data_IF_995850653947
#
_entry.id   IF_995850653947
#
_cell.length_a   1.000
_cell.length_b   1.000
_cell.length_c   1.000
_cell.angle_alpha   90.00
_cell.angle_beta   90.00
_cell.angle_gamma   90.00
#
_symmetry.space_group_name_H-M   'P 1'
#
loop_
_entity.id
_entity.type
_entity.pdbx_description
1 polymer ?
#
# COMPACT_ATOMS: atom_id res chain seq x y z
N UNK A 1 15.21 -13.96 9.91
CA UNK A 1 14.22 -13.73 9.84
C UNK A 1 13.50 -12.95 11.06
N UNK A 2 12.21 -11.99 11.28
CA UNK A 2 11.84 -11.44 12.33
C UNK A 2 9.97 -12.32 12.45
N UNK A 3 9.97 -12.46 14.00
CA UNK A 3 8.73 -12.75 14.32
C UNK A 3 7.71 -11.34 13.98
N UNK A 4 6.65 -11.35 13.30
CA UNK A 4 5.60 -10.08 13.14
C UNK A 4 4.58 -10.24 13.93
N UNK A 5 3.57 -11.66 14.31
CA UNK A 5 2.77 -11.94 15.18
C UNK A 5 2.99 -12.68 15.69
N UNK A 6 2.47 -12.71 16.86
CA UNK A 6 2.05 -14.06 17.86
C UNK A 6 0.94 -14.16 18.31
N UNK A 7 -0.07 -15.35 18.55
CA UNK A 7 -1.38 -15.84 18.51
C UNK A 7 -1.93 -16.63 18.18
N UNK A 8 -3.17 -17.02 18.58
CA UNK A 8 -4.01 -18.23 17.89
C UNK A 8 -4.32 -17.76 16.55
N UNK A 9 -4.20 -18.80 15.73
CA UNK A 9 -5.12 -19.29 14.25
C UNK A 9 -6.03 -17.93 13.86
N UNK A 10 -7.05 -18.02 15.05
CA UNK A 10 -8.39 -17.01 14.22
C UNK A 10 -7.82 -16.02 14.68
N UNK A 11 -7.13 -15.27 15.43
CA UNK A 11 -6.26 -13.50 16.19
C UNK A 11 -5.70 -13.65 15.33
N UNK A 12 -4.91 -13.81 14.63
CA UNK A 12 -3.62 -13.75 13.78
C UNK A 12 -4.62 -13.26 12.11
N UNK A 13 -6.09 -14.34 12.00
CA UNK A 13 -6.45 -14.01 10.83
C UNK A 13 -7.73 -13.12 10.73
N UNK A 14 -7.85 -13.04 12.03
CA UNK A 14 -8.98 -11.57 11.99
C UNK A 14 -8.67 -10.33 12.28
N UNK A 15 -7.57 -10.35 13.44
CA UNK A 15 -6.79 -8.95 13.94
C UNK A 15 -5.37 -9.45 13.23
N UNK A 16 -4.83 -8.98 11.75
CA UNK A 16 -3.46 -8.94 11.84
C UNK A 16 -2.77 -7.84 11.83
N UNK A 17 -1.88 -7.55 12.70
CA UNK A 17 -1.29 -6.24 12.87
C UNK A 17 -0.57 -5.00 12.34
N UNK A 18 -0.36 -6.14 10.74
CA UNK A 18 -0.19 -5.52 9.53
C UNK A 18 -0.54 -6.21 8.53
N UNK A 19 -0.13 -5.29 7.13
CA UNK A 19 -0.58 -5.92 5.95
C UNK A 19 0.54 -7.17 5.34
N UNK A 20 1.41 -7.13 6.17
CA UNK A 20 1.99 -8.33 5.37
C UNK A 20 1.53 -9.72 6.47
N UNK A 21 1.19 -9.56 7.54
CA UNK A 21 0.56 -10.59 8.04
C UNK A 21 -0.96 -10.66 7.38
N UNK A 22 -1.81 -9.93 7.03
CA UNK A 22 -2.93 -9.98 6.47
C UNK A 22 -2.87 -10.55 5.16
N UNK A 23 -1.99 -9.95 4.39
CA UNK A 23 -1.62 -10.97 2.90
C UNK A 23 -1.11 -12.56 2.87
N UNK A 24 -0.28 -12.73 4.13
CA UNK A 24 0.44 -13.87 4.12
C UNK A 24 -0.54 -15.18 4.81
N UNK A 25 -1.49 -14.60 5.30
CA UNK A 25 -2.47 -15.21 6.56
C UNK A 25 -3.43 -15.87 5.21
N UNK A 26 -3.71 -15.21 4.20
CA UNK A 26 -5.30 -15.82 3.33
C UNK A 26 -5.77 -14.60 2.24
N UNK A 27 -6.01 -14.34 1.33
CA UNK A 27 -6.67 -13.52 0.38
C UNK A 27 -7.23 -12.42 1.06
N UNK A 28 -7.13 -11.28 0.51
CA UNK A 28 -7.84 -10.19 1.79
C UNK A 28 -8.00 -8.88 0.67
N UNK A 29 -8.45 -8.17 0.92
CA UNK A 29 -8.73 -6.84 -0.05
C UNK A 29 -8.25 -6.21 1.16
N UNK A 30 -6.64 -5.77 0.38
CA UNK A 30 -5.87 -4.89 1.53
C UNK A 30 -5.91 -3.29 0.74
N UNK A 31 -6.21 -2.23 1.67
CA UNK A 31 -6.58 -0.78 0.52
C UNK A 31 -5.62 0.69 2.09
N UNK A 32 -5.42 1.33 1.01
CA UNK A 32 -5.41 2.55 1.94
C UNK A 32 -6.46 3.58 2.04
N UNK A 33 -6.70 3.44 3.38
CA UNK A 33 -7.39 4.44 4.02
C UNK A 33 -7.53 5.17 4.57
N UNK A 34 -8.08 6.61 5.33
CA UNK A 34 -8.28 7.46 6.19
C UNK A 34 -9.02 7.33 7.60
N UNK A 35 -8.58 6.93 8.26
CA UNK A 35 -9.74 7.23 9.70
C UNK A 35 -10.08 8.69 9.95
N UNK A 36 -11.07 9.06 9.18
CA UNK A 36 -11.88 9.94 9.58
C UNK A 36 -11.97 10.40 10.73
N UNK A 37 -12.47 9.92 11.63
CA UNK A 37 -12.35 9.87 13.05
C UNK A 37 -13.13 8.41 13.73
N UNK A 38 -12.88 8.74 14.93
CA UNK A 38 -13.53 7.33 15.64
C UNK A 38 -14.56 6.55 15.42
N UNK A 39 -14.77 5.32 14.73
CA UNK A 39 -15.65 4.68 14.33
C UNK A 39 -15.98 5.17 12.73
N UNK A 40 -15.27 5.82 12.22
CA UNK A 40 -15.58 6.10 10.85
C UNK A 40 -13.95 6.23 9.81
N UNK A 41 -14.23 5.08 9.03
CA UNK A 41 -12.91 5.54 8.07
C UNK A 41 -13.48 5.61 6.09
N UNK A 42 -12.28 6.38 5.63
CA UNK A 42 -12.63 6.29 3.99
C UNK A 42 -11.87 5.74 3.84
N UNK A 43 -12.31 4.80 2.57
CA UNK A 43 -11.24 3.82 1.57
C UNK A 43 -11.98 3.90 0.27
N UNK A 44 -11.20 3.70 -1.25
CA UNK A 44 -11.75 3.40 -2.01
C UNK A 44 -12.88 4.79 -2.64
N UNK A 45 -12.99 5.84 -2.26
CA UNK A 45 -13.64 7.18 -2.25
C UNK A 45 -15.19 7.27 -1.40
N UNK A 46 -15.19 5.96 -0.28
CA UNK A 46 -16.89 6.27 0.43
C UNK A 46 -16.34 5.83 1.85
N UNK A 47 -17.06 6.49 2.79
CA UNK A 47 -16.93 6.47 4.41
C UNK A 47 -17.46 4.96 4.80
N UNK A 48 -16.99 4.19 5.65
CA UNK A 48 -17.99 3.03 6.16
C UNK A 48 -17.60 3.30 7.36
N UNK A 49 -18.69 2.80 8.34
CA UNK A 49 -18.45 2.59 9.87
C UNK A 49 -17.94 1.90 10.20
N UNK A 50 -16.90 1.61 11.07
CA UNK A 50 -16.10 0.63 11.45
C UNK A 50 -16.17 0.34 12.76
N UNK A 51 -15.78 -0.78 13.45
CA UNK A 51 -15.67 -0.31 14.96
C UNK A 51 -14.59 -0.14 16.32
N UNK A 52 -13.12 0.32 14.92
CA UNK A 52 -11.93 0.78 15.78
C UNK A 52 -12.20 2.16 16.00
N UNK A 53 -11.51 2.64 17.39
CA UNK A 53 -11.13 3.63 17.63
C UNK A 53 -9.81 4.05 18.37
N UNK A 54 -9.44 5.19 18.57
CA UNK A 54 -8.37 5.57 18.76
C UNK A 54 -6.92 5.82 17.81
N UNK A 55 -7.20 5.67 17.00
CA UNK A 55 -6.42 6.02 15.17
C UNK A 55 -5.89 7.49 15.16
N UNK A 56 -6.47 8.50 15.74
CA UNK A 56 -6.77 9.79 15.90
C UNK A 56 -7.87 10.38 14.36
N UNK A 57 -8.22 11.60 14.47
CA UNK A 57 -8.65 11.77 13.00
C UNK A 57 -7.41 12.10 11.94
N UNK A 58 -8.01 12.42 10.51
CA UNK A 58 -7.57 12.29 9.59
C UNK A 58 -6.31 11.06 9.23
N UNK A 59 -6.21 9.96 9.99
CA UNK A 59 -5.18 9.46 9.85
C UNK A 59 -5.05 8.38 9.34
N UNK A 60 -3.73 8.97 8.34
CA UNK A 60 -3.67 7.53 6.92
C UNK A 60 -3.20 6.13 7.67
N UNK A 61 -3.98 4.96 7.27
CA UNK A 61 -4.46 3.88 8.17
C UNK A 61 -4.43 2.63 7.07
N UNK A 62 -4.10 1.21 6.76
CA UNK A 62 -4.10 0.54 5.84
C UNK A 62 -5.69 -0.31 6.61
N UNK A 63 -6.42 -0.73 5.47
CA UNK A 63 -8.10 -1.20 5.66
C UNK A 63 -7.46 -2.57 5.08
N UNK A 64 -8.06 -3.48 5.91
CA UNK A 64 -8.77 -4.63 5.69
C UNK A 64 -9.96 -5.55 5.72
N UNK A 65 -10.64 -6.20 4.32
CA UNK A 65 -11.74 -6.51 4.53
C UNK A 65 -11.40 -8.09 3.90
N UNK A 66 -12.21 -8.71 3.82
CA UNK A 66 -12.07 -10.43 3.68
C UNK A 66 -13.15 -10.48 2.26
N UNK A 67 -12.47 -11.42 1.51
CA UNK A 67 -13.43 -11.45 0.27
C UNK A 67 -14.70 -11.99 0.85
N UNK A 68 -15.19 -13.01 1.87
CA UNK A 68 -16.19 -13.65 2.25
C UNK A 68 -17.17 -12.69 2.91
N UNK A 69 -16.74 -11.46 3.50
CA UNK A 69 -17.48 -10.59 4.15
C UNK A 69 -18.02 -9.64 3.88
N UNK A 70 -17.77 -9.37 2.31
CA UNK A 70 -18.51 -8.71 1.43
C UNK A 70 -19.25 -8.94 0.80
N UNK A 71 -20.74 -8.53 1.30
CA UNK A 71 -21.83 -9.08 0.69
C UNK A 71 -21.94 -8.62 -0.36
N UNK A 72 -22.46 -8.81 -1.47
CA UNK A 72 -22.94 -8.90 -3.21
C UNK A 72 -24.27 -9.33 -3.34
N UNK A 73 -24.69 -7.79 -4.00
CA UNK A 73 -26.67 -8.22 -4.55
C UNK A 73 -26.48 -7.32 -5.45
N UNK A 74 -27.69 -7.43 -6.51
CA UNK A 74 -27.82 -6.56 -7.66
C UNK A 74 -27.97 -5.42 -6.85
N UNK A 75 -28.02 -4.11 -8.06
CA UNK A 75 -28.06 -2.86 -7.67
C UNK A 75 -28.88 -2.47 -6.96
N UNK A 76 -28.70 -1.79 -6.10
CA UNK A 76 -29.69 -1.26 -5.17
C UNK A 76 -29.62 -0.10 -4.13
N UNK A 77 -30.36 0.61 -4.01
CA UNK A 77 -29.83 2.03 -3.23
C UNK A 77 -29.41 1.24 -1.56
N UNK A 78 -29.26 0.26 -1.01
CA UNK A 78 -28.60 -0.10 -0.12
C UNK A 78 -27.38 -0.64 -0.01
N UNK A 79 -26.69 -0.15 -0.97
CA UNK A 79 -24.77 -0.68 -1.64
C UNK A 79 -24.64 0.63 -0.75
N UNK A 80 -23.36 0.45 -0.12
CA UNK A 80 -22.46 1.58 0.38
C UNK A 80 -21.36 1.87 -1.03
N UNK A 81 -21.04 0.92 -1.85
CA UNK A 81 -20.43 0.89 -2.84
C UNK A 81 -20.83 0.09 -4.16
N UNK A 82 -20.98 0.68 -5.37
CA UNK A 82 -21.68 0.25 -6.20
C UNK A 82 -20.38 -0.11 -7.66
N UNK A 83 -20.30 -1.48 -8.23
CA UNK A 83 -19.34 -1.60 -9.14
C UNK A 83 -19.97 -2.51 -10.38
N UNK A 84 -18.83 -3.03 -11.08
CA UNK A 84 -18.59 -3.98 -12.19
C UNK A 84 -18.29 -5.27 -12.07
N UNK A 85 -19.01 -6.43 -12.18
CA UNK A 85 -17.98 -7.78 -12.12
C UNK A 85 -17.07 -8.17 -13.09
N UNK A 86 -15.91 -7.72 -13.17
CA UNK A 86 -14.84 -8.01 -13.72
C UNK A 86 -14.34 -9.41 -14.20
N UNK A 87 -14.52 -10.53 -13.24
CA UNK A 87 -14.40 -11.65 -13.49
C UNK A 87 -15.42 -12.66 -12.24
N UNK A 88 -15.16 -13.73 -12.63
CA UNK A 88 -16.24 -15.00 -11.56
C UNK A 88 -15.90 -15.87 -11.81
N UNK A 89 -15.19 -16.47 -10.93
CA UNK A 89 -14.81 -17.99 -11.32
C UNK A 89 -14.99 -18.92 -10.23
N UNK A 90 -16.20 -20.09 -10.38
CA UNK A 90 -15.97 -20.87 -9.33
C UNK A 90 -15.40 -21.86 -8.88
N UNK A 91 -14.84 -22.03 -7.24
CA UNK A 91 -14.07 -22.35 -7.26
C UNK A 91 -14.34 -23.54 -5.99
N UNK A 92 -15.59 -24.61 -6.54
CA UNK A 92 -15.81 -25.85 -6.34
C UNK A 92 -16.74 -25.52 -4.79
N UNK A 93 -16.42 -24.46 -4.34
CA UNK A 93 -17.74 -23.97 -2.95
C UNK A 93 -18.61 -22.84 -3.00
N UNK A 94 -17.60 -21.76 -3.51
CA UNK A 94 -18.10 -20.70 -4.01
C UNK A 94 -17.87 -20.07 -4.89
N UNK A 95 -18.63 -18.69 -5.47
CA UNK A 95 -17.58 -18.06 -6.48
C UNK A 95 -16.70 -16.99 -5.90
N UNK A 96 -15.39 -16.74 -6.30
CA UNK A 96 -14.87 -15.91 -6.16
C UNK A 96 -14.96 -14.74 -7.47
N UNK A 97 -15.02 -13.44 -7.55
CA UNK A 97 -15.43 -12.79 -8.28
C UNK A 97 -14.70 -11.48 -7.73
N UNK A 98 -14.28 -10.62 -9.08
CA UNK A 98 -13.67 -9.41 -8.64
C UNK A 98 -14.59 -8.72 -9.54
N UNK A 99 -14.93 -7.37 -8.63
CA UNK A 99 -15.90 -6.17 -8.58
C UNK A 99 -15.16 -4.59 -9.17
N UNK A 100 -14.71 -4.43 -10.24
CA UNK A 100 -14.35 -3.03 -9.66
C UNK A 100 -15.27 -2.06 -9.94
N UNK A 101 -15.19 -0.96 -8.87
CA UNK A 101 -15.39 0.24 -7.97
C UNK A 101 -14.67 1.25 -7.90
N UNK A 102 -14.90 2.54 -8.48
CA UNK A 102 -14.62 3.66 -7.67
C UNK A 102 -12.91 3.57 -8.19
N UNK A 103 -12.18 2.89 -9.19
CA UNK A 103 -11.27 2.42 -9.40
C UNK A 103 -10.54 1.81 -8.58
N UNK A 104 -11.19 0.65 -7.88
CA UNK A 104 -10.45 0.16 -7.08
C UNK A 104 -11.10 -1.81 -7.39
N UNK A 105 -10.02 -2.84 -7.28
CA UNK A 105 -10.50 -4.03 -7.70
C UNK A 105 -10.64 -4.30 -6.27
N UNK A 106 -12.38 -5.14 -5.93
CA UNK A 106 -12.52 -5.76 -4.63
C UNK A 106 -12.60 -7.51 -5.21
N UNK A 107 -12.00 -8.48 -4.57
CA UNK A 107 -12.30 -9.88 -4.30
C UNK A 107 -13.25 -9.77 -3.41
N UNK A 108 -14.23 -10.65 -4.00
CA UNK A 108 -15.65 -10.99 -3.21
C UNK A 108 -15.60 -12.16 -3.92
N UNK A 109 -16.03 -12.83 -2.15
CA UNK A 109 -16.68 -14.51 -2.57
C UNK A 109 -18.36 -14.63 -1.82
N UNK A 110 -18.94 -15.31 -2.54
CA UNK A 110 -20.10 -15.55 -2.26
C UNK A 110 -20.17 -16.91 -2.93
N UNK A 111 -22.33 -17.56 -2.41
CA UNK A 111 -22.23 -18.60 -2.83
C UNK A 111 -23.21 -18.31 -4.34
N UNK A 112 -23.65 -16.82 -4.60
CA UNK A 112 -24.69 -16.93 -5.68
C UNK A 112 -23.27 -16.45 -6.87
N UNK A 113 -23.88 -16.36 -8.05
CA UNK A 113 -23.31 -16.36 -9.05
C UNK A 113 -23.77 -14.67 -9.81
N UNK A 114 -22.55 -13.88 -10.37
CA UNK A 114 -22.78 -12.79 -10.84
C UNK A 114 -22.24 -12.57 -12.02
N UNK A 115 -22.71 -12.46 -13.20
CA UNK A 115 -22.23 -12.45 -14.35
C UNK A 115 -21.13 -11.07 -15.01
N UNK A 116 -19.97 -11.99 -15.40
CA UNK A 116 -18.95 -10.84 -16.04
C UNK A 116 -19.46 -9.95 -16.69
N UNK A 117 -19.70 -8.46 -16.45
CA UNK A 117 -20.25 -7.23 -17.27
C UNK A 117 -21.20 -6.63 -16.20
N UNK A 118 -21.66 -7.67 -15.06
CA UNK A 118 -23.01 -6.99 -14.71
C UNK A 118 -22.72 -5.91 -13.24
N UNK A 119 -23.68 -5.17 -13.38
CA UNK A 119 -23.95 -4.02 -11.88
C UNK A 119 -24.92 -5.02 -10.86
N UNK A 120 -23.52 -4.43 -9.40
CA UNK A 120 -23.73 -4.67 -8.33
C UNK A 120 -23.92 -4.45 -7.76
N UNK A 121 -24.40 -3.97 -5.98
CA UNK A 121 -23.80 -3.51 -5.20
C UNK A 121 -23.13 -4.35 -4.37
N UNK A 122 -22.18 -3.26 -3.63
CA UNK A 122 -21.44 -4.35 -2.07
C UNK A 122 -21.42 -3.35 -1.04
N UNK A 123 -21.59 -4.53 0.43
CA UNK A 123 -22.14 -3.78 2.05
C UNK A 123 -20.77 -4.72 2.00
N UNK A 124 -20.17 -4.02 3.40
CA UNK A 124 -19.50 -4.38 4.45
C UNK A 124 -20.33 -4.11 5.55
N UNK A 125 -19.96 -4.90 6.91
CA UNK A 125 -20.63 -4.87 8.28
C UNK A 125 -19.47 -3.96 8.61
N UNK A 126 -20.10 -3.32 9.62
CA UNK A 126 -18.47 -2.55 10.12
C UNK A 126 -17.68 -3.24 11.29
N UNK A 127 -18.20 -4.69 11.70
CA UNK A 127 -17.15 -5.07 12.24
C UNK A 127 -16.33 -5.88 11.60
N UNK A 128 -16.33 -5.90 9.86
CA UNK A 128 -15.49 -7.03 9.39
C UNK A 128 -14.75 -5.93 8.85
N UNK A 129 -14.61 -4.72 9.06
CA UNK A 129 -13.41 -3.86 8.51
C UNK A 129 -12.47 -4.03 9.15
N UNK A 130 -11.36 -4.36 9.46
CA UNK A 130 -9.94 -4.05 10.38
C UNK A 130 -9.29 -2.82 9.67
N UNK A 131 -9.01 -2.37 10.73
CA UNK A 131 -7.86 -1.32 10.97
C UNK A 131 -6.75 -1.54 11.25
N UNK A 132 -5.53 -0.96 10.46
CA UNK A 132 -4.45 -1.32 10.98
C UNK A 132 -3.50 0.12 10.43
N UNK A 133 -2.76 0.48 11.62
CA UNK A 133 -1.67 1.43 11.58
C UNK A 133 -0.95 1.75 10.29
N UNK A 134 -0.53 2.62 9.98
CA UNK A 134 0.20 2.39 9.05
C UNK A 134 1.39 2.53 9.39
N UNK A 135 2.36 1.79 9.13
CA UNK A 135 3.88 1.79 10.02
C UNK A 135 4.27 3.05 9.45
N UNK A 136 4.49 3.46 8.11
CA UNK A 136 5.09 4.20 7.16
C UNK A 136 4.46 5.02 5.95
N UNK A 137 4.39 6.22 5.89
CA UNK A 137 3.67 6.63 4.85
C UNK A 137 4.84 7.63 3.84
N UNK A 138 6.06 7.39 3.37
CA UNK A 138 7.03 7.81 3.09
C UNK A 138 8.02 6.85 3.23
N UNK A 139 9.14 7.20 2.04
CA UNK A 139 10.69 6.42 2.62
C UNK A 139 11.15 7.45 3.46
N UNK A 140 11.84 7.63 4.27
CA UNK A 140 12.66 8.41 4.79
C UNK A 140 14.24 7.59 5.26
N UNK A 141 15.40 8.23 4.64
CA UNK A 141 16.36 7.65 4.85
C UNK A 141 17.68 8.84 5.38
N UNK A 142 18.92 8.63 6.00
CA UNK A 142 20.03 9.61 6.53
C UNK A 142 20.38 9.54 5.52
N UNK A 143 21.16 10.99 4.92
CA UNK A 143 22.39 11.32 3.91
C UNK A 143 22.85 12.75 4.11
N UNK A 144 23.77 12.66 3.22
CA UNK A 144 24.82 13.72 3.60
C UNK A 144 24.58 15.20 2.26
N UNK A 145 25.12 16.14 2.58
CA UNK A 145 24.45 17.12 1.38
C UNK A 145 26.01 17.48 0.44
N UNK A 146 26.47 17.00 -0.40
CA UNK A 146 27.29 17.32 -1.19
C UNK A 146 27.63 18.34 -1.63
N UNK A 147 26.76 19.09 -2.02
CA UNK A 147 26.41 20.91 -2.73
C UNK A 147 25.02 21.06 -2.15
N UNK A 148 24.80 22.22 -2.50
CA UNK A 148 23.16 22.77 -2.75
C UNK A 148 22.37 21.79 -3.34
N UNK A 149 22.94 21.37 -4.57
CA UNK A 149 21.71 20.23 -5.36
C UNK A 149 21.96 19.14 -5.62
N UNK A 150 23.30 18.82 -4.22
CA UNK A 150 23.10 17.00 -4.78
C UNK A 150 23.39 17.05 -3.09
N UNK A 151 22.80 15.13 -3.22
CA UNK A 151 22.67 14.48 -1.93
C UNK A 151 23.28 13.46 -2.15
N UNK A 152 23.84 12.41 -1.07
CA UNK A 152 24.67 11.39 -0.88
C UNK A 152 23.79 10.42 0.08
N UNK A 153 23.03 9.55 -0.74
CA UNK A 153 22.48 8.68 0.31
C UNK A 153 21.72 7.02 0.07
N UNK A 154 22.04 6.23 0.67
CA UNK A 154 21.72 5.08 -0.03
C UNK A 154 23.15 4.31 -0.94
N UNK A 155 24.12 5.30 -0.20
CA UNK A 155 25.48 5.10 -1.02
C UNK A 155 25.46 5.10 -2.42
N UNK A 156 24.79 6.28 -2.94
CA UNK A 156 24.61 6.64 -4.80
C UNK A 156 24.14 8.38 -4.47
N UNK A 157 24.43 9.34 -5.48
CA UNK A 157 24.87 10.65 -5.51
C UNK A 157 23.61 10.87 -6.09
N UNK A 158 22.23 12.22 -5.61
CA UNK A 158 20.94 11.95 -6.09
C UNK A 158 21.53 13.58 -6.40
N UNK A 159 20.92 14.49 -7.51
CA UNK A 159 20.42 15.32 -7.71
C UNK A 159 19.17 15.69 -7.01
N UNK A 160 19.23 17.11 -6.02
CA UNK A 160 18.56 17.35 -5.71
C UNK A 160 17.74 19.08 -6.08
N UNK A 161 16.42 18.92 -5.79
CA UNK A 161 16.40 20.84 -6.11
C UNK A 161 17.39 21.45 -4.85
N UNK A 162 17.57 22.76 -5.42
CA UNK A 162 18.70 23.57 -4.00
C UNK A 162 18.22 23.72 -2.71
N UNK A 163 18.61 22.89 -1.47
CA UNK A 163 18.49 23.80 -0.81
C UNK A 163 19.22 24.77 0.18
N UNK A 164 18.56 26.06 0.28
CA UNK A 164 19.31 27.13 1.09
C UNK A 164 19.48 26.57 2.76
N UNK A 165 20.33 27.26 3.61
CA UNK A 165 20.71 27.25 4.73
C UNK A 165 21.15 25.45 5.01
N UNK A 166 21.66 24.89 4.55
CA UNK A 166 22.41 23.53 4.62
C UNK A 166 23.83 23.77 4.12
N UNK A 167 24.48 23.76 4.81
CA UNK A 167 26.13 23.26 4.12
C UNK A 167 26.35 22.06 3.75
N UNK A 168 28.03 22.00 2.58
CA UNK A 168 28.28 20.72 2.15
C UNK A 168 28.53 20.01 3.50
N UNK A 169 28.45 18.52 3.64
CA UNK A 169 28.94 17.87 4.71
C UNK A 169 27.80 17.64 5.69
N UNK A 170 26.99 18.43 6.03
CA UNK A 170 25.78 18.32 6.62
C UNK A 170 24.99 17.05 6.50
N UNK A 171 24.97 16.36 7.66
CA UNK A 171 23.63 15.31 7.54
C UNK A 171 22.07 15.76 7.22
N UNK A 172 21.61 15.25 6.74
CA UNK A 172 20.28 15.36 6.50
C UNK A 172 19.38 14.25 6.75
N UNK A 173 18.11 14.33 7.00
CA UNK A 173 17.11 13.60 6.64
C UNK A 173 16.82 13.65 4.62
N UNK A 174 16.27 12.55 4.04
CA UNK A 174 16.02 12.48 2.93
C UNK A 174 14.76 11.85 2.87
N UNK A 175 13.70 12.60 2.41
CA UNK A 175 12.05 12.15 2.43
C UNK A 175 11.56 12.17 0.60
N UNK A 176 11.27 10.78 0.63
CA UNK A 176 10.63 10.28 -0.52
C UNK A 176 9.25 9.66 -0.80
N UNK A 177 8.41 10.32 -1.12
CA UNK A 177 7.14 9.88 -1.20
C UNK A 177 6.94 8.22 -2.00
N UNK A 178 6.43 7.44 -1.37
CA UNK A 178 6.30 5.42 -2.18
C UNK A 178 6.49 5.74 -3.79
N UNK A 179 5.19 6.59 -4.26
CA UNK A 179 5.09 6.74 -5.28
C UNK A 179 5.96 7.69 -6.46
N UNK A 180 6.28 8.22 -5.71
CA UNK A 180 7.99 9.17 -6.78
C UNK A 180 9.63 8.15 -6.81
N UNK A 181 9.08 7.43 -6.21
CA UNK A 181 10.20 5.96 -6.81
C UNK A 181 9.71 5.31 -8.16
N UNK A 182 10.56 6.04 -8.94
CA UNK A 182 10.74 5.29 -9.81
C UNK A 182 11.63 3.75 -10.22
N UNK A 183 10.86 2.37 -10.77
CA UNK A 183 11.71 1.02 -11.13
C UNK A 183 11.55 1.05 -12.65
N UNK A 184 13.14 0.57 -12.99
CA UNK A 184 13.25 0.43 -14.71
C UNK A 184 14.27 -1.21 -14.73
N UNK A 185 13.31 -1.73 -15.59
CA UNK A 185 14.05 -3.28 -15.91
C UNK A 185 14.83 -3.28 -16.48
N UNK A 186 15.77 -2.06 -16.91
CA UNK A 186 17.04 -2.03 -17.09
C UNK A 186 17.73 -1.29 -15.87
N UNK A 187 18.39 -2.43 -14.90
CA UNK A 187 19.14 -1.25 -13.59
C UNK A 187 20.73 -0.49 -14.08
N UNK A 188 20.62 -0.16 -15.49
CA UNK A 188 21.65 0.97 -16.08
C UNK A 188 20.61 2.25 -16.25
N UNK A 189 19.55 2.22 -16.36
CA UNK A 189 18.74 3.45 -16.19
C UNK A 189 18.02 3.60 -15.02
N UNK A 190 18.61 2.98 -13.65
CA UNK A 190 18.59 3.50 -12.02
C UNK A 190 19.85 4.25 -11.56
N UNK A 191 19.99 4.93 -11.08
CA UNK A 191 20.59 5.97 -10.07
C UNK A 191 21.45 4.34 -8.84
N UNK A 192 20.38 3.95 -8.72
CA UNK A 192 20.75 2.88 -7.95
C UNK A 192 20.30 1.23 -8.42
N UNK A 193 20.51 0.43 -7.55
CA UNK A 193 19.91 -1.59 -7.86
C UNK A 193 19.15 -1.64 -6.62
N UNK A 194 18.20 -2.69 -6.73
CA UNK A 194 17.94 -3.63 -6.11
C UNK A 194 17.47 -4.54 -6.63
N UNK A 195 16.49 -5.68 -5.52
CA UNK A 195 15.55 -7.03 -5.77
C UNK A 195 13.98 -6.46 -5.24
N UNK A 196 13.33 -6.58 -5.90
CA UNK A 196 11.87 -6.86 -5.68
C UNK A 196 11.91 -8.12 -4.78
N UNK A 197 11.60 -7.92 -3.24
CA UNK A 197 11.26 -8.73 -2.29
C UNK A 197 9.73 -8.92 -2.03
N UNK A 198 9.15 -8.23 -1.50
CA UNK A 198 7.19 -8.38 -1.63
C UNK A 198 6.82 -7.38 -2.18
N UNK A 199 5.52 -7.88 -2.92
CA UNK A 199 4.74 -7.51 -3.61
C UNK A 199 3.28 -7.29 -2.90
N UNK A 200 2.56 -6.27 -2.44
CA UNK A 200 1.03 -6.28 -2.05
C UNK A 200 0.31 -5.67 -2.90
N UNK A 201 -0.62 -6.14 -3.46
CA UNK A 201 -1.79 -5.23 -4.62
C UNK A 201 -2.82 -4.63 -3.06
N UNK A 202 -2.72 -3.03 -3.13
CA UNK A 202 -3.58 -2.40 -2.56
C UNK A 202 -4.94 -2.12 -3.27
N UNK A 203 -5.50 -2.79 -4.15
CA UNK A 203 -7.04 -2.48 -4.82
C UNK A 203 -6.63 -1.65 -6.09
N UNK A 204 -5.81 -0.82 -6.41
CA UNK A 204 -5.51 0.17 -7.04
C UNK A 204 -3.92 0.12 -7.81
N UNK A 205 -3.05 0.27 -7.10
CA UNK A 205 -2.16 -0.25 -6.90
C UNK A 205 -0.80 -1.43 -6.15
N UNK A 206 0.37 -1.52 -6.59
CA UNK A 206 1.68 -2.16 -6.06
C UNK A 206 1.78 -1.29 -5.20
N UNK A 207 1.98 -1.83 -3.91
CA UNK A 207 2.87 -1.64 -2.96
C UNK A 207 4.46 -2.57 -2.45
N UNK A 208 5.27 -2.27 -3.15
CA UNK A 208 6.60 -2.77 -3.23
C UNK A 208 7.03 -3.03 -2.12
N UNK A 209 7.93 -3.83 -1.97
CA UNK A 209 9.43 -3.87 -1.03
C UNK A 209 10.64 -3.72 -1.51
N UNK A 210 11.44 -3.36 -1.84
CA UNK A 210 12.86 -2.99 -2.54
C UNK A 210 14.04 -3.35 -2.36
N UNK A 211 14.49 -4.38 -1.77
CA UNK A 211 15.88 -4.59 -1.13
C UNK A 211 17.13 -3.53 -1.76
N UNK A 212 17.25 -2.62 -1.74
CA UNK A 212 18.37 -1.90 -2.14
C UNK A 212 19.91 -2.79 -2.22
N UNK A 213 20.95 -2.97 -3.00
CA UNK A 213 22.19 -3.55 -2.57
C UNK A 213 22.97 -3.64 -1.86
N UNK A 214 22.82 -1.99 -1.02
CA UNK A 214 23.54 -1.46 0.16
C UNK A 214 22.43 -2.13 1.28
N UNK A 215 21.82 -2.47 1.54
CA UNK A 215 20.99 -3.53 2.44
C UNK A 215 19.51 -2.63 2.79
N UNK A 216 19.50 -1.74 2.52
CA UNK A 216 18.43 -0.90 2.96
C UNK A 216 17.09 -1.39 2.21
N UNK A 217 15.78 -1.45 3.09
CA UNK A 217 14.33 -1.70 2.30
C UNK A 217 13.72 0.14 1.76
N UNK A 218 13.50 -0.16 0.59
CA UNK A 218 13.11 1.21 -0.61
C UNK A 218 11.30 0.59 -0.59
N UNK A 219 10.68 1.39 -0.11
CA UNK A 219 9.24 0.86 -0.67
C UNK A 219 8.65 1.53 -1.57
N UNK A 220 7.71 1.40 -2.74
CA UNK A 220 7.47 1.86 -3.81
C UNK A 220 5.97 1.39 -4.32
N UNK A 221 5.30 2.26 -4.42
CA UNK A 221 4.01 2.54 -5.10
C UNK A 221 3.94 2.76 -6.60
N UNK A 222 3.39 1.41 -7.44
CA UNK A 222 3.95 1.66 -8.71
C UNK A 222 2.42 0.82 -9.29
N UNK A 223 1.76 0.98 -10.23
CA UNK A 223 1.00 0.81 -11.34
C UNK A 223 1.57 -0.46 -12.32
N UNK A 224 3.19 -0.57 -12.82
CA UNK A 224 3.97 -1.34 -13.09
C UNK A 224 3.52 -2.73 -12.37
N UNK A 225 3.78 -4.34 -13.29
CA UNK A 225 3.70 -5.06 -12.74
C UNK A 225 5.44 -5.84 -12.58
N UNK A 226 5.46 -6.35 -11.10
CA UNK A 226 6.79 -6.64 -11.48
C UNK A 226 6.67 -8.14 -10.53
N UNK A 227 7.68 -9.23 -10.52
CA UNK A 227 7.64 -10.53 -10.21
C UNK A 227 8.82 -10.05 -9.11
N UNK A 228 8.40 -11.29 -7.63
CA UNK A 228 9.58 -10.98 -6.77
C UNK A 228 10.53 -12.17 -7.07
N UNK A 229 11.33 -11.12 -6.97
CA UNK A 229 13.17 -11.53 -7.20
C UNK A 229 13.78 -10.76 -8.03
N UNK A 230 12.60 -9.88 -8.72
CA UNK A 230 13.25 -9.02 -10.40
C UNK A 230 13.95 -8.40 -9.62
N UNK A 231 15.36 -8.57 -10.22
CA UNK A 231 16.58 -7.28 -10.08
C UNK A 231 16.06 -5.70 -10.73
N UNK A 232 15.88 -4.75 -10.04
CA UNK A 232 15.86 -3.32 -11.15
C UNK A 232 16.20 -2.33 -10.81
N UNK A 233 16.65 -1.72 -11.76
CA UNK A 233 17.20 -0.22 -11.63
C UNK A 233 16.07 0.84 -10.99
N UNK A 234 16.82 1.70 -10.28
CA UNK A 234 15.81 2.81 -9.14
C UNK A 234 16.74 4.07 -9.28
N UNK A 235 15.27 4.78 -9.49
CA UNK A 235 15.38 6.34 -10.18
C UNK A 235 14.55 7.02 -8.91
N UNK A 236 15.00 8.40 -9.09
CA UNK A 236 14.05 9.29 -8.08
C UNK A 236 14.21 10.65 -8.60
N UNK A 237 13.34 11.48 -9.24
CA UNK A 237 13.40 12.59 -9.69
C UNK A 237 13.71 13.92 -8.65
N UNK A 238 14.75 15.00 -9.86
CA UNK A 238 15.28 15.32 -8.05
C UNK A 238 13.97 16.15 -7.31
N UNK A 239 13.50 17.05 -8.27
CA UNK A 239 11.99 17.64 -7.05
C UNK A 239 11.20 17.08 -6.31
N UNK A 240 11.20 15.32 -6.39
CA UNK A 240 10.50 14.74 -5.29
C UNK A 240 11.77 14.36 -4.47
N UNK A 241 12.36 15.04 -4.17
CA UNK A 241 13.50 14.29 -3.12
C UNK A 241 13.59 15.62 -2.33
N UNK A 242 13.17 15.31 -1.04
CA UNK A 242 12.73 16.40 0.16
C UNK A 242 13.65 16.35 1.06
N UNK A 243 14.56 17.32 1.29
CA UNK A 243 15.61 17.35 2.24
C UNK A 243 15.18 18.37 3.66
N UNK A 244 15.29 17.64 4.31
CA UNK A 244 14.96 18.30 5.97
C UNK A 244 16.84 18.20 6.61
N UNK A 245 16.94 19.41 7.44
CA UNK A 245 17.56 19.66 8.12
C UNK A 245 17.69 18.84 9.57
N UNK A 246 19.03 18.16 10.12
CA UNK A 246 18.42 17.49 11.50
C UNK A 246 19.31 18.83 12.39
N UNK A 247 18.28 18.57 12.97
CA UNK A 247 18.55 19.84 14.36
C UNK A 247 18.77 18.42 15.61
N UNK A 248 20.22 18.71 16.31
CA UNK A 248 20.72 18.10 17.00
C UNK A 248 19.46 18.56 18.53
#
# INVERSE_FOLDING_TARGET
GRIQQIGTPVDIYNEPINSFVADFIGESNILNGIMIKDKLVRFAGVEFECVDEGFGENMPVDVVVRPEDWYIFPLSDAAQITGTVTSSIFKGVHYEMVVMANGYEFIVQDYHHFDVGQEVGLLVKPFDIHIMKKERVCNSFEGEMIDESHVDFLGCHFECLPVKDIEPGEKVKVVVAFKDIILHDNEEDGTLTGDVRFILYKGDHYHLTVSSDWGEDIYVDTNDVWDNGDHVGISILPEKIKIIKVVD
#
